data_IF_251772233725
#
_entry.id   IF_251772233725
#
_cell.length_a   1.000
_cell.length_b   1.000
_cell.length_c   1.000
_cell.angle_alpha   90.00
_cell.angle_beta   90.00
_cell.angle_gamma   90.00
#
_symmetry.space_group_name_H-M   'P 1'
#
loop_
_entity.id
_entity.type
_entity.pdbx_description
1 polymer ?
#
# COMPACT_ATOMS: atom_id res chain seq x y z
N UNK A 1 -5.16 -16.84 -15.47
CA UNK A 1 -5.82 -15.69 -14.61
C UNK A 1 -7.16 -14.81 -15.04
N UNK A 2 -8.24 -15.52 -14.62
CA UNK A 2 -9.46 -15.29 -15.05
C UNK A 2 -9.77 -13.55 -14.33
N UNK A 3 -10.47 -13.03 -15.70
CA UNK A 3 -10.69 -11.48 -15.79
C UNK A 3 -12.00 -11.04 -16.21
N UNK A 4 -12.50 -10.63 -15.15
CA UNK A 4 -14.43 -10.48 -15.51
C UNK A 4 -14.51 -8.81 -15.29
N UNK A 5 -14.77 -8.66 -16.55
CA UNK A 5 -15.01 -6.62 -16.83
C UNK A 5 -16.41 -6.36 -16.47
N UNK A 6 -16.32 -5.31 -15.34
CA UNK A 6 -17.69 -4.79 -15.40
C UNK A 6 -18.06 -3.39 -15.29
N UNK A 7 -18.85 -3.24 -16.62
CA UNK A 7 -18.98 -1.51 -17.24
C UNK A 7 -19.79 -0.88 -15.96
N UNK A 8 -19.04 0.15 -15.35
CA UNK A 8 -19.71 0.94 -14.78
C UNK A 8 -20.71 1.85 -15.35
N UNK A 9 -21.74 2.60 -14.91
CA UNK A 9 -23.38 3.03 -15.45
C UNK A 9 -22.26 4.82 -16.05
N UNK A 10 -21.22 5.09 -15.05
CA UNK A 10 -20.12 6.03 -15.86
C UNK A 10 -19.71 5.70 -16.92
N UNK A 11 -18.99 4.65 -17.17
CA UNK A 11 -18.00 4.52 -18.23
C UNK A 11 -18.93 3.96 -19.19
N UNK A 12 -20.25 3.59 -19.28
CA UNK A 12 -21.28 3.76 -20.13
C UNK A 12 -21.68 5.10 -20.80
N UNK A 13 -22.02 6.01 -20.10
CA UNK A 13 -21.61 7.47 -20.41
C UNK A 13 -21.35 7.98 -20.76
N UNK A 14 -19.50 7.85 -20.64
CA UNK A 14 -18.69 8.29 -21.52
C UNK A 14 -18.52 7.76 -22.46
N UNK A 15 -19.05 6.21 -22.79
CA UNK A 15 -18.01 5.69 -23.93
C UNK A 15 -19.61 6.46 -25.09
N UNK A 16 -20.94 6.68 -24.44
CA UNK A 16 -21.84 6.95 -25.67
C UNK A 16 -21.73 8.70 -26.03
N UNK A 17 -21.19 9.45 -24.96
CA UNK A 17 -20.51 10.64 -25.15
C UNK A 17 -19.28 10.47 -26.11
N UNK A 18 -18.88 9.06 -26.03
CA UNK A 18 -17.54 9.42 -27.64
C UNK A 18 -18.44 8.91 -28.81
N UNK A 19 -19.35 8.61 -28.95
CA UNK A 19 -20.89 8.42 -30.51
C UNK A 19 -20.40 6.44 -30.23
N UNK A 20 -20.29 5.94 -29.27
CA UNK A 20 -20.43 4.85 -29.66
C UNK A 20 -22.09 4.08 -29.63
N UNK A 21 -22.81 3.40 -30.51
CA UNK A 21 -23.84 3.21 -30.59
C UNK A 21 -24.49 2.32 -29.64
N UNK A 22 -25.82 2.82 -28.87
CA UNK A 22 -26.34 2.14 -28.10
C UNK A 22 -26.37 0.25 -28.54
N UNK A 23 -26.30 0.10 -29.56
CA UNK A 23 -26.24 -0.99 -30.07
C UNK A 23 -25.57 -2.02 -29.64
N UNK A 24 -23.98 -1.39 -29.79
CA UNK A 24 -22.58 -1.41 -29.28
C UNK A 24 -22.57 -1.68 -27.79
N UNK A 25 -22.91 -0.50 -26.89
CA UNK A 25 -23.00 -0.76 -25.28
C UNK A 25 -23.71 -1.79 -24.55
N UNK A 26 -24.58 -1.93 -26.19
CA UNK A 26 -26.12 -3.49 -25.02
C UNK A 26 -25.09 -4.52 -25.33
N UNK A 27 -24.35 -4.98 -26.24
CA UNK A 27 -23.65 -6.19 -27.02
C UNK A 27 -22.34 -5.86 -25.49
N UNK A 28 -21.69 -4.92 -25.57
CA UNK A 28 -20.86 -5.46 -24.40
C UNK A 28 -21.52 -5.04 -22.89
N UNK A 29 -22.55 -4.87 -22.34
CA UNK A 29 -23.12 -5.04 -21.09
C UNK A 29 -23.28 -6.70 -20.96
N UNK A 30 -24.04 -7.24 -22.09
CA UNK A 30 -24.47 -9.00 -22.51
C UNK A 30 -23.03 -9.76 -22.15
N UNK A 31 -21.97 -8.63 -22.27
CA UNK A 31 -20.11 -9.55 -21.90
C UNK A 31 -20.15 -9.62 -20.22
N UNK A 32 -20.75 -8.49 -19.73
CA UNK A 32 -20.24 -8.74 -17.94
C UNK A 32 -19.84 -9.71 -17.39
N UNK A 33 -20.83 -10.80 -17.48
CA UNK A 33 -20.69 -12.68 -17.03
C UNK A 33 -19.59 -13.58 -17.48
N UNK A 34 -18.76 -12.95 -18.74
CA UNK A 34 -17.67 -14.23 -19.48
C UNK A 34 -16.77 -14.26 -19.21
N UNK A 35 -16.45 -15.16 -18.50
CA UNK A 35 -14.99 -15.41 -17.96
C UNK A 35 -14.13 -16.11 -19.06
N UNK A 36 -12.89 -15.26 -19.46
CA UNK A 36 -12.33 -15.19 -20.75
C UNK A 36 -10.93 -16.13 -20.46
N UNK A 37 -10.75 -16.94 -20.35
CA UNK A 37 -9.19 -17.89 -20.07
C UNK A 37 -8.14 -17.06 -20.45
N UNK A 38 -7.83 -16.10 -21.37
CA UNK A 38 -6.90 -15.63 -21.63
C UNK A 38 -7.12 -14.48 -21.88
N UNK A 39 -6.00 -13.33 -22.15
CA UNK A 39 -6.39 -11.94 -22.96
C UNK A 39 -6.60 -12.07 -24.40
N UNK A 40 -5.83 -13.29 -25.44
CA UNK A 40 -5.93 -13.28 -26.63
C UNK A 40 -7.28 -14.17 -27.59
N UNK A 41 -7.62 -15.05 -25.93
CA UNK A 41 -9.67 -15.14 -26.35
C UNK A 41 -10.39 -14.17 -25.89
N UNK A 42 -10.03 -12.88 -25.06
CA UNK A 42 -11.26 -11.60 -25.14
C UNK A 42 -10.64 -10.72 -26.43
N UNK A 43 -9.43 -10.50 -26.80
CA UNK A 43 -9.44 -9.55 -27.82
C UNK A 43 -10.04 -10.56 -29.52
N UNK A 44 -9.45 -11.96 -29.30
CA UNK A 44 -10.39 -12.60 -30.91
C UNK A 44 -11.79 -12.46 -30.51
N UNK A 45 -12.59 -12.56 -29.12
CA UNK A 45 -14.09 -12.14 -29.45
C UNK A 45 -14.51 -10.96 -29.57
N UNK A 46 -13.30 -9.83 -29.62
CA UNK A 46 -14.04 -8.08 -29.22
C UNK A 46 -13.77 -7.94 -30.66
N UNK A 47 -12.76 -8.61 -31.23
CA UNK A 47 -12.54 -8.40 -32.62
C UNK A 47 -13.47 -8.64 -33.82
N UNK A 48 -14.49 -9.96 -33.13
CA UNK A 48 -16.19 -10.30 -33.87
C UNK A 48 -17.29 -9.77 -33.69
N UNK A 49 -16.98 -8.83 -33.03
CA UNK A 49 -18.19 -7.97 -32.50
C UNK A 49 -18.28 -6.74 -34.02
N UNK A 50 -19.31 -6.26 -34.07
CA UNK A 50 -19.83 -5.13 -35.34
C UNK A 50 -19.27 -4.03 -34.88
N UNK A 51 -18.75 -4.45 -33.34
CA UNK A 51 -17.97 -2.71 -32.66
C UNK A 51 -16.47 -2.79 -33.72
N UNK A 52 -16.29 -3.92 -33.80
CA UNK A 52 -14.87 -3.86 -34.74
C UNK A 52 -14.28 -3.10 -35.64
N UNK A 53 -15.27 -2.57 -36.38
CA UNK A 53 -14.75 -1.79 -37.63
C UNK A 53 -14.45 -0.32 -37.09
N UNK A 54 -15.76 -0.11 -36.15
CA UNK A 54 -15.54 1.72 -35.79
C UNK A 54 -14.54 1.71 -34.67
N UNK A 55 -14.07 0.77 -33.81
CA UNK A 55 -13.22 0.86 -32.65
C UNK A 55 -11.89 0.65 -33.60
N UNK A 56 -11.46 -0.29 -34.88
CA UNK A 56 -10.51 -0.10 -35.81
C UNK A 56 -10.52 0.93 -36.07
N UNK A 57 -11.20 1.79 -36.45
CA UNK A 57 -10.94 2.74 -37.70
C UNK A 57 -10.33 3.96 -36.83
N UNK A 58 -10.87 4.29 -35.14
CA UNK A 58 -10.79 4.90 -34.40
C UNK A 58 -9.79 4.80 -33.82
N UNK A 59 -9.58 3.31 -33.21
CA UNK A 59 -8.22 2.36 -32.62
C UNK A 59 -6.67 3.50 -33.86
N UNK A 60 -6.83 3.44 -35.05
CA UNK A 60 -5.53 3.94 -35.79
C UNK A 60 -5.36 5.29 -35.39
N UNK A 61 -6.88 6.21 -35.79
CA UNK A 61 -6.63 7.73 -34.81
C UNK A 61 -5.96 7.83 -33.28
N UNK A 62 -6.85 6.72 -32.39
CA UNK A 62 -6.16 7.03 -31.34
C UNK A 62 -4.96 6.49 -31.14
N UNK A 63 -4.63 5.51 -31.90
CA UNK A 63 -2.82 5.32 -32.37
C UNK A 63 -1.87 6.18 -33.01
N UNK A 64 -2.70 7.60 -33.69
CA UNK A 64 -2.35 8.20 -34.30
C UNK A 64 -2.06 9.48 -33.44
N UNK A 65 -3.00 9.47 -32.62
CA UNK A 65 -3.05 10.48 -31.25
C UNK A 65 -2.10 9.70 -30.41
N UNK A 66 -1.99 8.47 -29.79
CA UNK A 66 -1.05 8.46 -28.79
C UNK A 66 0.60 8.64 -29.52
N UNK A 67 0.93 7.88 -30.95
CA UNK A 67 2.09 8.06 -31.73
C UNK A 67 2.06 9.63 -32.14
N UNK A 68 1.09 10.51 -32.08
CA UNK A 68 1.24 11.56 -31.72
C UNK A 68 1.64 12.68 -30.66
N UNK A 69 1.67 11.85 -29.37
CA UNK A 69 2.33 12.44 -28.37
C UNK A 69 3.57 11.42 -28.02
N UNK A 70 3.93 10.81 -28.57
CA UNK A 70 5.10 10.05 -28.59
C UNK A 70 6.15 10.20 -30.00
N UNK A 71 5.98 11.81 -30.11
CA UNK A 71 6.92 12.19 -31.30
C UNK A 71 8.34 11.95 -31.32
N UNK A 72 8.77 10.84 -30.22
CA UNK A 72 10.50 10.43 -29.86
C UNK A 72 11.42 10.74 -31.32
N UNK A 73 10.55 10.03 -32.33
CA UNK A 73 11.36 10.09 -33.77
C UNK A 73 12.13 11.18 -34.35
N UNK A 74 11.30 12.89 -33.59
CA UNK A 74 11.27 13.81 -34.64
C UNK A 74 12.33 14.02 -33.19
N UNK A 75 12.60 13.79 -31.99
CA UNK A 75 13.75 14.14 -31.29
C UNK A 75 14.80 13.44 -31.63
N UNK A 76 14.61 12.18 -31.55
CA UNK A 76 15.70 11.08 -31.31
C UNK A 76 16.06 10.48 -33.02
N UNK A 77 16.77 10.48 -33.53
CA UNK A 77 16.66 10.54 -35.07
C UNK A 77 17.15 9.01 -35.32
N UNK A 78 18.30 8.91 -34.22
CA UNK A 78 19.23 7.53 -33.97
C UNK A 78 17.71 6.33 -33.33
N UNK A 79 17.90 5.29 -34.02
CA UNK A 79 16.58 4.46 -34.12
C UNK A 79 17.11 3.31 -32.71
N UNK A 80 18.57 3.64 -32.87
CA UNK A 80 18.52 2.46 -31.17
C UNK A 80 18.47 3.67 -29.93
N UNK A 81 19.17 4.29 -30.13
CA UNK A 81 18.90 5.38 -28.57
C UNK A 81 17.24 5.72 -28.48
N UNK A 82 16.42 5.50 -28.94
CA UNK A 82 15.09 5.55 -29.32
C UNK A 82 14.53 4.50 -29.24
N UNK A 83 14.81 3.50 -29.45
CA UNK A 83 14.16 1.75 -28.74
C UNK A 83 14.79 1.62 -27.24
N UNK A 84 15.93 2.27 -26.64
CA UNK A 84 16.42 2.29 -25.68
C UNK A 84 15.74 3.00 -24.57
N UNK A 85 15.33 4.45 -25.22
CA UNK A 85 14.41 5.30 -24.43
C UNK A 85 13.16 4.97 -24.76
N UNK A 86 12.08 4.68 -25.28
CA UNK A 86 11.07 3.81 -25.24
C UNK A 86 11.12 2.40 -24.15
N UNK A 87 12.05 1.77 -24.20
CA UNK A 87 12.32 0.74 -23.12
C UNK A 87 12.28 1.28 -21.79
N UNK A 88 12.70 2.22 -21.52
CA UNK A 88 13.04 2.40 -20.35
C UNK A 88 11.99 3.09 -19.66
N UNK A 89 11.14 4.19 -20.72
CA UNK A 89 10.06 5.35 -20.13
C UNK A 89 9.29 3.86 -19.99
N UNK A 90 8.72 2.75 -20.75
CA UNK A 90 8.14 1.82 -20.63
C UNK A 90 8.34 0.93 -19.08
N UNK A 91 9.26 0.61 -18.98
CA UNK A 91 9.72 0.63 -17.21
C UNK A 91 9.80 1.10 -16.42
N UNK A 92 9.77 2.46 -16.39
CA UNK A 92 9.67 3.55 -15.93
C UNK A 92 8.13 3.52 -15.11
N UNK A 93 7.28 3.47 -16.58
CA UNK A 93 5.92 3.42 -15.86
C UNK A 93 5.65 2.19 -14.91
N UNK A 94 5.99 0.88 -15.77
CA UNK A 94 5.51 0.14 -15.50
C UNK A 94 5.84 -0.34 -13.53
N UNK A 95 7.21 0.30 -13.44
CA UNK A 95 7.63 0.25 -11.98
C UNK A 95 6.79 1.09 -11.47
N UNK A 96 6.86 2.29 -11.85
CA UNK A 96 5.87 3.63 -11.07
C UNK A 96 4.26 2.84 -10.48
N UNK A 97 3.81 2.28 -11.67
CA UNK A 97 2.44 1.51 -11.45
C UNK A 97 2.83 0.35 -10.32
N UNK A 98 3.84 -0.69 -10.66
CA UNK A 98 3.77 -1.59 -9.74
C UNK A 98 4.00 -0.86 -8.15
N UNK A 99 4.91 -0.26 -8.23
CA UNK A 99 4.85 0.66 -6.92
C UNK A 99 3.80 0.78 -5.78
N UNK A 100 3.32 1.46 -6.65
CA UNK A 100 2.06 2.48 -6.28
C UNK A 100 0.96 1.84 -5.96
N UNK A 101 1.01 0.63 -6.58
CA UNK A 101 -0.64 -0.39 -6.94
C UNK A 101 -0.26 -1.10 -6.00
N UNK A 102 0.86 -2.25 -5.99
CA UNK A 102 1.10 -3.40 -5.37
C UNK A 102 2.47 -3.19 -4.29
N UNK A 103 3.52 -3.14 -4.41
CA UNK A 103 4.56 -3.10 -3.25
C UNK A 103 5.28 -2.00 -3.58
N UNK A 104 5.40 -1.74 -2.22
CA UNK A 104 6.45 0.15 -1.90
C UNK A 104 7.66 -0.43 -1.30
N UNK A 105 8.29 -0.42 -1.81
CA UNK A 105 9.76 -0.60 -0.53
C UNK A 105 9.78 0.40 0.28
N UNK A 106 10.35 -0.07 1.64
CA UNK A 106 10.04 1.19 2.86
C UNK A 106 11.82 0.65 3.32
N UNK A 107 12.78 1.55 3.65
CA UNK A 107 13.67 1.38 4.40
C UNK A 107 13.25 1.79 6.16
N UNK A 108 13.65 0.93 6.99
CA UNK A 108 13.28 1.56 8.41
C UNK A 108 14.78 2.18 8.99
N UNK A 109 14.66 3.58 9.67
CA UNK A 109 15.26 4.67 10.07
C UNK A 109 15.31 4.21 11.35
N UNK A 110 14.63 3.99 12.25
CA UNK A 110 14.26 4.02 13.49
C UNK A 110 13.85 2.47 14.39
N UNK A 111 14.28 2.57 15.51
CA UNK A 111 14.24 1.39 15.97
C UNK A 111 12.80 1.50 17.10
N UNK A 112 11.67 1.57 16.63
CA UNK A 112 10.64 1.37 17.21
C UNK A 112 9.57 0.32 16.92
N UNK A 113 10.10 -0.76 16.14
CA UNK A 113 9.70 -1.84 15.89
C UNK A 113 10.36 -2.82 16.16
N UNK A 114 12.20 -2.60 16.46
CA UNK A 114 12.55 -3.78 17.34
C UNK A 114 11.66 -4.59 18.39
N UNK A 115 11.99 -6.18 18.47
CA UNK A 115 13.08 -6.74 17.23
C UNK A 115 12.24 -6.91 15.82
N UNK A 116 11.12 -7.01 15.84
CA UNK A 116 10.50 -7.64 14.51
C UNK A 116 10.93 -6.83 13.47
N UNK A 117 11.52 -5.50 13.35
CA UNK A 117 11.53 -4.84 12.24
C UNK A 117 13.15 -4.03 12.87
N UNK A 118 13.97 -3.99 12.37
CA UNK A 118 15.28 -3.67 12.98
C UNK A 118 16.07 -2.12 11.76
N UNK A 119 16.73 -1.41 12.45
CA UNK A 119 17.22 -0.51 11.77
C UNK A 119 18.12 -0.74 10.67
N UNK A 120 17.69 -0.15 9.53
CA UNK A 120 18.67 -0.90 8.42
C UNK A 120 17.75 -2.21 7.67
N UNK A 121 16.57 -2.70 8.02
CA UNK A 121 15.73 -3.50 7.45
C UNK A 121 14.96 -2.76 6.06
N UNK A 122 14.99 -3.09 5.25
CA UNK A 122 14.37 -3.29 3.53
C UNK A 122 13.30 -3.99 4.01
N UNK A 123 11.72 -3.15 3.93
CA UNK A 123 10.93 -4.17 3.74
C UNK A 123 9.41 -3.64 2.78
N UNK A 124 9.85 -4.53 2.32
CA UNK A 124 8.01 -4.53 1.10
C UNK A 124 7.08 -4.86 1.65
N UNK A 125 6.13 -3.42 1.64
CA UNK A 125 4.53 -3.15 2.19
C UNK A 125 3.85 -3.13 1.06
N UNK A 126 2.52 -3.97 1.28
CA UNK A 126 1.45 -4.44 0.13
C UNK A 126 0.20 -3.41 0.13
N UNK A 127 0.49 -2.32 -1.09
CA UNK A 127 -0.57 -0.78 -1.00
C UNK A 127 -1.90 -1.61 -0.91
N UNK A 128 -2.28 -2.72 -1.76
CA UNK A 128 -3.29 -2.82 -2.26
C UNK A 128 -4.08 -3.83 -1.29
N UNK A 129 -3.89 -4.38 0.12
CA UNK A 129 -4.56 -4.67 1.03
C UNK A 129 -5.57 -3.72 1.85
N UNK A 130 -5.01 -2.50 2.03
CA UNK A 130 -6.07 -1.89 2.63
C UNK A 130 -6.93 -0.96 1.66
N UNK A 131 -6.59 -1.09 0.21
CA UNK A 131 -7.25 -0.25 -0.81
C UNK A 131 -6.20 0.48 -1.22
N UNK A 132 -5.86 0.35 -2.21
CA UNK A 132 -5.26 1.01 -3.47
C UNK A 132 -5.70 1.84 -4.22
N UNK A 133 -5.86 3.23 -4.49
CA UNK A 133 -6.71 4.24 -4.89
C UNK A 133 -6.88 3.71 -6.38
N UNK A 134 -8.10 4.13 -7.03
CA UNK A 134 -7.90 3.87 -8.17
C UNK A 134 -7.88 5.63 -9.32
N UNK A 135 -6.59 6.01 -9.71
CA UNK A 135 -6.12 7.28 -10.90
C UNK A 135 -7.29 7.94 -10.41
N UNK A 136 -7.53 9.29 -10.18
CA UNK A 136 -8.51 10.42 -10.16
C UNK A 136 -10.02 9.91 -10.00
N UNK A 137 -10.08 9.08 -8.59
CA UNK A 137 -11.06 8.85 -8.45
C UNK A 137 -10.85 8.71 -6.98
N UNK A 138 -12.36 9.00 -5.73
CA UNK A 138 -11.98 8.32 -4.53
C UNK A 138 -12.17 6.75 -3.98
N UNK A 139 -12.42 5.90 -5.50
CA UNK A 139 -12.75 4.76 -4.71
C UNK A 139 -11.54 4.02 -4.45
N UNK A 140 -11.30 3.16 -3.66
CA UNK A 140 -10.27 2.01 -3.25
C UNK A 140 -10.71 1.01 -3.32
N UNK A 141 -10.14 0.35 -4.11
CA UNK A 141 -10.32 -1.12 -4.93
C UNK A 141 -9.48 -2.14 -3.51
N UNK A 142 -10.36 -3.54 -3.24
CA UNK A 142 -9.40 -4.46 -2.86
C UNK A 142 -9.24 -4.12 -0.87
N UNK A 143 -10.38 -3.08 -0.51
CA UNK A 143 -10.35 -2.55 0.87
C UNK A 143 -10.82 -3.94 1.60
N UNK A 144 -9.32 -4.67 2.32
CA UNK A 144 -9.62 -5.25 3.24
C UNK A 144 -9.66 -4.66 5.00
N UNK A 145 -10.57 -4.97 6.01
CA UNK A 145 -10.66 -4.39 7.25
C UNK A 145 -8.83 -4.71 7.84
N UNK A 146 -8.16 -3.51 8.45
CA UNK A 146 -7.44 -3.80 9.25
C UNK A 146 -7.60 -4.95 10.49
N UNK A 147 -6.57 -5.98 10.40
CA UNK A 147 -7.09 -6.49 11.66
C UNK A 147 -5.59 -6.67 12.64
N UNK A 148 -5.67 -7.04 14.29
CA UNK A 148 -5.35 -6.60 15.27
C UNK A 148 -3.77 -7.40 14.91
N UNK A 149 -2.61 -7.13 15.34
CA UNK A 149 -1.55 -7.50 15.13
C UNK A 149 -1.19 -6.93 13.72
N UNK A 150 -1.42 -6.57 12.98
CA UNK A 150 -0.89 -6.01 11.33
C UNK A 150 -0.35 -5.00 11.78
N UNK A 151 1.19 -4.36 11.37
CA UNK A 151 1.77 -4.52 10.82
C UNK A 151 1.30 -3.03 9.89
N UNK A 152 1.15 -1.95 10.59
CA UNK A 152 0.41 -1.21 9.22
C UNK A 152 1.01 0.28 8.86
N UNK A 153 1.20 1.00 7.93
CA UNK A 153 2.05 2.14 7.42
C UNK A 153 0.85 2.95 7.49
N UNK A 154 1.43 4.29 7.48
CA UNK A 154 -0.08 5.67 7.44
C UNK A 154 1.25 6.50 7.73
N UNK A 155 0.88 8.52 7.21
CA UNK A 155 1.41 9.26 7.03
C UNK A 155 1.24 9.67 8.66
N UNK A 156 2.15 9.79 8.95
CA UNK A 156 2.33 10.45 10.62
C UNK A 156 1.12 11.83 11.06
N UNK A 157 0.16 11.66 11.96
CA UNK A 157 -0.87 12.37 11.97
C UNK A 157 -0.73 13.95 12.51
N UNK A 158 0.91 14.02 12.80
CA UNK A 158 1.21 15.45 13.13
C UNK A 158 2.04 15.94 11.92
N UNK A 159 2.71 15.11 11.06
CA UNK A 159 3.08 15.34 9.70
C UNK A 159 2.97 14.28 8.84
N UNK A 160 2.22 14.73 8.01
CA UNK A 160 1.70 14.08 6.61
C UNK A 160 2.79 13.51 5.47
N UNK A 161 3.45 14.13 6.01
CA UNK A 161 5.02 13.91 4.76
C UNK A 161 5.75 12.80 4.87
N UNK A 162 5.50 12.59 6.70
CA UNK A 162 6.16 11.37 7.16
C UNK A 162 5.62 10.31 7.52
N UNK A 163 6.06 8.78 6.46
CA UNK A 163 5.12 7.79 6.73
C UNK A 163 5.50 6.90 8.15
N UNK A 164 4.84 6.90 8.53
CA UNK A 164 5.09 5.81 10.38
C UNK A 164 4.98 4.60 10.12
N UNK A 165 5.59 3.86 10.71
CA UNK A 165 4.87 2.07 10.65
C UNK A 165 5.09 1.62 11.71
N UNK A 166 3.86 0.90 12.58
CA UNK A 166 3.25 0.88 14.01
C UNK A 166 2.55 -0.51 13.57
N UNK A 167 2.14 -1.35 14.70
CA UNK A 167 1.25 -2.42 14.95
C UNK A 167 -0.38 -1.72 14.85
N UNK A 168 -1.04 -2.67 14.84
CA UNK A 168 -2.11 -2.34 14.80
C UNK A 168 -2.88 -3.06 16.41
N UNK A 169 -2.74 -2.00 17.45
CA UNK A 169 -2.98 -3.03 18.55
C UNK A 169 -4.55 -3.19 18.86
N UNK A 170 -5.40 -1.42 18.97
CA UNK A 170 -6.74 -1.18 19.28
C UNK A 170 -7.34 -1.20 17.56
N UNK A 171 -9.02 -1.34 17.93
CA UNK A 171 -9.26 -1.79 16.48
C UNK A 171 -10.65 -0.70 16.76
N UNK A 172 -11.72 -0.43 15.96
CA UNK A 172 -12.86 0.35 16.15
C UNK A 172 -13.61 0.05 17.14
N UNK A 173 -14.06 0.61 17.98
CA UNK A 173 -15.03 -0.16 19.23
C UNK A 173 -14.69 -0.72 20.46
N UNK A 174 -13.68 -0.60 20.20
CA UNK A 174 -13.13 -1.40 21.37
C UNK A 174 -12.07 -0.47 22.22
N UNK A 175 -12.53 -0.80 23.49
CA UNK A 175 -12.02 -0.21 24.66
C UNK A 175 -10.70 -0.40 25.12
N UNK A 176 -9.68 0.18 25.20
CA UNK A 176 -8.45 -0.01 25.37
C UNK A 176 -7.62 0.47 26.64
N UNK A 177 -7.29 -0.38 27.29
CA UNK A 177 -6.32 -0.18 28.54
C UNK A 177 -5.18 -0.55 28.95
N UNK A 178 -3.93 0.44 29.47
CA UNK A 178 -2.53 -0.15 29.88
C UNK A 178 -2.56 -0.41 30.98
N UNK A 179 -2.24 -1.25 32.17
CA UNK A 179 -2.22 -1.16 32.98
C UNK A 179 -0.23 -1.84 33.48
N UNK A 180 0.46 -1.79 33.87
CA UNK A 180 2.08 -2.07 34.17
C UNK A 180 2.47 -2.65 32.84
N UNK A 181 2.39 -1.87 31.74
CA UNK A 181 2.82 -2.25 30.90
C UNK A 181 2.28 -3.00 29.74
N UNK A 182 1.20 -4.22 30.41
CA UNK A 182 0.54 -5.00 29.64
C UNK A 182 -1.05 -3.91 28.99
N UNK A 183 -1.12 -4.83 27.86
CA UNK A 183 -2.36 -3.98 27.18
C UNK A 183 -3.64 -4.72 27.64
N UNK A 184 -4.65 -4.44 27.92
CA UNK A 184 -5.98 -5.17 28.13
C UNK A 184 -7.46 -4.05 26.80
N UNK A 185 -7.54 -5.20 26.29
CA UNK A 185 -8.62 -5.17 25.59
C UNK A 185 -10.07 -5.61 25.84
N UNK A 186 -10.73 -4.52 25.66
CA UNK A 186 -12.33 -4.96 26.15
C UNK A 186 -12.19 -5.30 27.64
N UNK A 187 -11.43 -5.49 28.89
CA UNK A 187 -11.07 -5.61 29.71
C UNK A 187 -9.93 -6.82 29.68
N UNK A 188 -9.91 -7.64 28.86
CA UNK A 188 -8.93 -9.22 28.55
C UNK A 188 -7.86 -8.41 28.28
N UNK A 189 -6.78 -9.24 29.53
CA UNK A 189 -5.41 -9.05 28.48
C UNK A 189 -5.07 -9.44 26.82
N UNK A 190 -4.42 -9.00 26.44
CA UNK A 190 -3.99 -9.03 25.51
C UNK A 190 -2.36 -10.23 25.19
N UNK A 191 -2.89 -11.13 24.48
CA UNK A 191 -1.47 -11.73 24.40
C UNK A 191 -0.61 -11.16 23.11
N UNK A 192 0.91 -10.74 23.51
CA UNK A 192 1.49 -10.05 22.62
C UNK A 192 3.12 -10.31 22.61
N UNK A 193 3.18 -11.27 22.18
CA UNK A 193 4.66 -11.80 21.81
C UNK A 193 5.82 -11.66 21.43
N UNK A 194 5.26 -10.34 20.34
CA UNK A 194 5.73 -9.26 19.65
C UNK A 194 6.64 -7.99 20.45
N UNK A 195 5.82 -7.63 22.19
CA UNK A 195 6.11 -6.57 22.60
C UNK A 195 7.42 -6.76 23.59
N UNK A 196 8.49 -5.80 23.08
CA UNK A 196 9.57 -5.90 23.64
C UNK A 196 9.75 -4.34 24.49
N UNK A 197 10.73 -4.98 25.41
CA UNK A 197 10.63 -3.55 26.51
C UNK A 197 12.19 -3.87 26.72
N UNK A 198 13.07 -3.04 26.54
CA UNK A 198 13.99 -2.58 26.03
C UNK A 198 14.78 -2.07 27.72
N UNK A 199 15.63 -3.15 28.15
CA UNK A 199 16.12 -3.51 29.27
C UNK A 199 16.66 -2.05 29.51
N UNK A 200 17.57 -0.64 29.01
CA UNK A 200 18.42 0.09 28.79
C UNK A 200 17.48 1.08 29.83
N UNK A 201 17.18 1.14 31.02
CA UNK A 201 16.47 2.16 32.33
C UNK A 201 17.23 3.83 32.02
N UNK A 202 18.12 3.64 30.87
CA UNK A 202 18.77 5.31 31.14
C UNK A 202 18.07 5.64 29.84
N UNK A 203 18.36 5.22 28.82
CA UNK A 203 17.25 5.39 27.08
C UNK A 203 15.83 5.77 27.70
N UNK A 204 15.50 4.70 28.37
CA UNK A 204 14.17 4.77 28.72
C UNK A 204 13.17 6.11 29.50
N UNK A 205 14.76 6.61 30.33
CA UNK A 205 14.25 7.37 31.46
C UNK A 205 14.01 9.05 30.94
N UNK A 206 15.25 9.02 29.51
CA UNK A 206 15.54 9.97 29.06
C UNK A 206 14.17 9.99 27.84
N UNK A 207 13.69 9.06 27.64
CA UNK A 207 12.21 8.68 26.27
C UNK A 207 10.98 9.34 27.19
N UNK A 208 11.15 8.91 28.72
CA UNK A 208 9.97 8.88 29.54
C UNK A 208 10.02 10.51 29.86
N UNK A 209 11.12 11.07 30.24
CA UNK A 209 11.24 12.87 30.94
C UNK A 209 10.75 13.41 29.22
N UNK A 210 10.86 13.44 28.14
CA UNK A 210 11.02 13.60 26.78
C UNK A 210 9.72 13.43 26.52
N UNK A 211 9.00 12.47 26.63
CA UNK A 211 7.76 12.17 26.07
C UNK A 211 6.63 12.24 27.48
N UNK A 212 5.44 13.55 27.65
CA UNK A 212 4.81 13.12 29.09
C UNK A 212 3.51 12.18 28.79
N UNK A 213 3.78 11.05 27.80
CA UNK A 213 3.08 9.72 28.45
C UNK A 213 3.43 8.68 29.02
N UNK A 214 2.39 8.00 29.55
CA UNK A 214 3.22 7.09 30.61
C UNK A 214 2.96 5.08 30.06
N UNK A 215 3.86 5.22 29.64
CA UNK A 215 4.70 3.61 29.48
C UNK A 215 3.90 2.45 30.00
N UNK A 216 3.71 3.31 31.34
CA UNK A 216 2.97 1.94 32.32
C UNK A 216 1.41 1.48 32.34
N UNK A 217 0.86 3.17 31.93
CA UNK A 217 -0.23 3.67 32.55
C UNK A 217 -0.94 4.21 31.50
N UNK A 218 -2.43 3.52 30.74
CA UNK A 218 -3.06 4.54 29.38
C UNK A 218 -4.68 3.87 29.75
N UNK A 219 -5.39 5.16 29.54
CA UNK A 219 -6.62 5.03 29.42
C UNK A 219 -7.84 4.52 30.86
N UNK A 220 -8.58 3.66 30.56
CA UNK A 220 -8.96 2.82 29.69
C UNK A 220 -9.45 4.30 28.44
N UNK A 221 -9.80 3.68 26.89
CA UNK A 221 -10.25 4.53 26.55
C UNK A 221 -10.95 3.68 25.35
N UNK A 222 -11.65 4.47 24.95
CA UNK A 222 -12.62 3.92 23.52
C UNK A 222 -12.05 5.01 22.13
N UNK A 223 -11.88 3.46 21.85
CA UNK A 223 -11.65 3.55 20.03
C UNK A 223 -12.65 4.17 19.52
N UNK A 224 -12.38 5.31 18.48
CA UNK A 224 -13.85 5.80 17.99
C UNK A 224 -13.62 4.72 16.34
N UNK A 225 -15.21 4.85 16.13
CA UNK A 225 -15.25 4.32 14.85
C UNK A 225 -14.39 4.74 13.83
N UNK A 226 -14.03 3.74 12.76
CA UNK A 226 -13.06 4.22 11.85
C UNK A 226 -11.56 4.72 12.42
N UNK A 227 -11.16 4.66 13.56
CA UNK A 227 -9.82 4.97 14.12
C UNK A 227 -8.80 3.50 14.51
N UNK A 228 -7.99 3.83 14.94
CA UNK A 228 -6.66 2.41 15.05
C UNK A 228 -5.91 3.45 16.38
N UNK A 229 -5.76 2.35 17.25
CA UNK A 229 -4.82 2.61 18.20
C UNK A 229 -3.22 1.64 18.04
N UNK A 230 -2.51 1.84 17.37
CA UNK A 230 -1.01 1.93 17.12
C UNK A 230 -0.01 1.66 18.13
N UNK A 231 0.50 1.05 18.11
CA UNK A 231 1.93 0.91 18.80
C UNK A 231 2.79 0.33 18.36
N UNK A 232 4.42 0.99 18.76
CA UNK A 232 5.44 -0.06 18.48
C UNK A 232 5.78 -1.26 19.27
N UNK A 233 6.62 -2.10 18.62
CA UNK A 233 6.69 -3.33 19.06
C UNK A 233 7.87 -3.06 20.47
N UNK A 234 8.51 -2.14 19.89
CA UNK A 234 9.64 -1.60 20.77
C UNK A 234 8.98 -0.57 21.83
N UNK A 235 8.08 -0.80 23.22
CA UNK A 235 7.47 -0.45 24.06
C UNK A 235 7.72 1.12 24.37
N UNK A 236 9.55 0.78 24.93
CA UNK A 236 9.64 2.30 26.15
C UNK A 236 10.31 2.79 25.10
N UNK A 237 10.66 2.57 23.59
CA UNK A 237 11.31 3.40 22.64
C UNK A 237 10.18 3.64 20.82
N UNK A 238 8.95 3.66 21.49
CA UNK A 238 8.55 3.74 20.20
C UNK A 238 7.38 5.27 20.18
N UNK A 239 7.42 6.35 19.58
CA UNK A 239 6.44 7.45 19.61
C UNK A 239 5.34 6.89 18.78
N UNK A 240 4.04 6.44 19.54
CA UNK A 240 2.63 5.93 18.44
C UNK A 240 1.18 6.68 19.56
N UNK A 241 0.48 6.13 19.46
CA UNK A 241 -0.95 6.47 19.53
C UNK A 241 -0.95 6.47 21.01
N UNK A 242 -0.07 6.60 21.70
CA UNK A 242 -0.31 6.88 23.43
C UNK A 242 0.37 8.26 23.26
N UNK A 243 0.85 9.04 22.34
CA UNK A 243 1.09 9.87 22.23
C UNK A 243 0.63 11.03 21.69
N UNK A 244 0.43 10.59 20.36
CA UNK A 244 -0.62 11.57 19.31
C UNK A 244 -2.03 10.72 19.22
N UNK A 245 -2.44 9.92 20.16
CA UNK A 245 -4.30 9.45 19.33
C UNK A 245 -4.27 8.56 18.97
N UNK A 246 -5.18 8.56 18.45
CA UNK A 246 -5.79 7.24 17.08
C UNK A 246 -5.27 7.90 15.92
N UNK A 247 -5.22 7.13 14.90
CA UNK A 247 -4.64 6.83 13.58
C UNK A 247 -6.02 6.95 12.81
N UNK A 248 -6.48 7.34 12.13
CA UNK A 248 -7.78 7.23 10.93
C UNK A 248 -7.23 5.39 10.01
N UNK A 249 -8.44 4.96 9.99
CA UNK A 249 -8.01 3.78 8.88
C UNK A 249 -7.82 4.00 7.54
N UNK A 250 -8.50 5.26 7.40
CA UNK A 250 -8.91 5.67 5.91
C UNK A 250 -7.11 6.10 5.10
N UNK A 251 -6.43 6.26 6.35
CA UNK A 251 -4.77 7.13 5.76
C UNK A 251 -4.16 6.16 5.75
N UNK A 252 -4.28 4.40 6.63
CA UNK A 252 -3.87 3.53 6.60
C UNK A 252 -3.13 3.45 4.94
N UNK A 253 -1.69 2.93 4.21
CA UNK A 253 -1.84 3.16 3.00
C UNK A 253 -1.16 2.09 2.90
N UNK A 254 -0.26 1.10 3.51
CA UNK A 254 0.04 -0.63 3.01
C UNK A 254 0.20 -1.11 4.39
N UNK A 255 0.25 -2.39 4.24
CA UNK A 255 0.63 -3.36 4.90
C UNK A 255 2.03 -3.95 4.70
N UNK A 256 3.21 -4.06 5.93
CA UNK A 256 4.00 -4.21 6.17
C UNK A 256 3.86 -5.66 5.98
N UNK A 257 5.02 -6.31 4.70
CA UNK A 257 4.60 -7.94 4.06
C UNK A 257 5.91 -8.85 4.76
N UNK A 258 7.22 -8.58 4.06
CA UNK A 258 8.35 -8.62 4.00
C UNK A 258 9.29 -8.32 3.75
N UNK A 259 10.81 -8.75 4.64
CA UNK A 259 11.91 -8.19 4.89
C UNK A 259 12.97 -8.26 3.42
N UNK A 260 13.10 -8.09 2.30
CA UNK A 260 13.69 -8.39 1.62
C UNK A 260 15.25 -8.02 1.63
N UNK A 261 16.01 -7.04 2.20
CA UNK A 261 17.18 -6.67 2.64
C UNK A 261 17.55 -5.95 3.91
N UNK A 262 18.09 -6.65 4.63
CA UNK A 262 19.04 -6.28 5.82
C UNK A 262 20.31 -5.72 5.91
N UNK A 263 21.10 -4.81 6.36
CA UNK A 263 22.48 -4.07 6.58
C UNK A 263 21.75 -3.35 8.09
N UNK A 264 23.15 -3.49 8.89
CA UNK A 264 23.30 -3.20 10.11
C UNK A 264 23.93 -1.26 9.68
N UNK A 265 23.34 -0.31 9.51
CA UNK A 265 23.59 0.62 9.26
C UNK A 265 25.16 1.53 9.86
N UNK A 266 25.38 0.63 11.18
CA UNK A 266 26.71 0.94 12.55
C UNK A 266 27.61 0.30 11.87
N UNK A 267 27.65 -0.74 10.91
CA UNK A 267 28.88 -1.19 10.35
C UNK A 267 29.59 -1.21 8.98
N UNK A 268 30.38 -1.21 8.49
CA UNK A 268 31.05 -1.10 7.02
C UNK A 268 29.81 -1.71 5.91
N UNK A 269 30.01 -1.04 4.88
CA UNK A 269 29.20 -1.86 3.61
C UNK A 269 29.79 -2.88 3.21
N UNK A 270 30.61 -3.20 3.78
CA UNK A 270 31.20 -4.95 3.27
C UNK A 270 30.97 -5.67 4.19
N UNK A 271 29.96 -5.38 5.83
CA UNK A 271 29.79 -5.97 6.70
C UNK A 271 28.86 -5.57 7.41
N UNK A 272 28.32 -6.45 8.11
CA UNK A 272 27.04 -6.15 8.95
C UNK A 272 25.87 -6.49 7.98
N UNK A 273 25.83 -7.59 6.92
CA UNK A 273 24.38 -8.08 6.02
C UNK A 273 24.20 -8.97 7.38
N UNK A 274 22.66 -8.96 7.39
CA UNK A 274 21.89 -9.86 8.20
C UNK A 274 20.85 -10.72 7.08
N UNK A 275 21.63 -11.88 6.46
CA UNK A 275 21.24 -12.78 5.36
C UNK A 275 20.02 -13.60 5.95
N UNK A 276 20.21 -13.53 7.43
CA UNK A 276 19.11 -14.56 7.95
C UNK A 276 17.75 -13.68 8.17
N UNK A 277 17.69 -12.52 7.84
CA UNK A 277 16.54 -11.65 7.87
C UNK A 277 15.90 -11.79 6.51
N UNK A 278 16.41 -11.54 5.34
CA UNK A 278 15.90 -11.78 3.87
C UNK A 278 15.04 -12.89 4.53
N UNK A 279 13.80 -12.36 3.20
CA UNK A 279 12.25 -13.12 3.33
C UNK A 279 11.80 -13.38 4.81
N UNK A 280 11.92 -12.69 6.03
CA UNK A 280 11.34 -13.39 6.60
C UNK A 280 9.89 -12.12 6.64
N UNK A 281 8.84 -12.98 7.02
CA UNK A 281 7.40 -12.55 6.81
C UNK A 281 6.93 -11.83 8.05
N UNK A 282 6.82 -10.40 8.21
CA UNK A 282 6.23 -9.84 9.29
C UNK A 282 4.98 -10.02 9.65
N UNK A 283 5.07 -10.76 11.14
CA UNK A 283 3.69 -11.64 11.69
C UNK A 283 3.55 -10.53 12.54
#
# INVERSE_FOLDING_TARGET
>A
MFVTYKLSEKSFNKLQKIGISEAALKNLAEMENIVFSSQDAFLSRVSKLPLSKEIMEKKNDLLKVAKGFMRLDLLIPNRTIREWTEALIFAIVVATFVRTYFFAPFQIPSGSMLPTIQIGDHIFASMYTYGSPIPFTDIKLFKKPVKRGDIVIFPYPQDPSIDYIKRAIGLPGETLEIRKDQVFINGELLDEPYAYFEPNERKSRKLRKLSAAPSSRYGPVKIPQGKLFTMGDNRYNSADSRFWGFVDMDTVTGKGQIIYWSHNPEKSIFSGYRFERIFDFLK
#
